data_IF_310211870348
#
_entry.id   IF_310211870348
#
_cell.length_a   1.000
_cell.length_b   1.000
_cell.length_c   1.000
_cell.angle_alpha   90.00
_cell.angle_beta   90.00
_cell.angle_gamma   90.00
#
_symmetry.space_group_name_H-M   'P 1'
#
loop_
_entity.id
_entity.type
_entity.pdbx_description
1 polymer ?
#
# COMPACT_ATOMS: atom_id res chain seq x y z
N UNK A 1 -1.02 27.01 29.47
CA UNK A 1 -1.35 25.65 29.80
C UNK A 1 -1.35 25.01 28.60
N UNK A 2 -0.20 23.56 28.60
CA UNK A 2 -0.24 22.99 27.12
C UNK A 2 -1.28 22.30 27.20
N UNK A 3 -2.25 22.34 26.46
CA UNK A 3 -3.32 21.28 25.87
C UNK A 3 -2.67 19.67 26.01
N UNK A 4 -3.47 18.91 26.27
CA UNK A 4 -3.33 17.66 26.68
C UNK A 4 -3.35 17.29 24.93
N UNK A 5 -2.51 16.64 24.34
CA UNK A 5 -2.66 15.81 22.83
C UNK A 5 -3.90 14.94 22.44
N UNK A 6 -4.48 15.29 22.00
CA UNK A 6 -5.63 14.47 21.64
C UNK A 6 -5.13 13.13 21.33
N UNK A 7 -5.83 12.10 21.70
CA UNK A 7 -5.78 10.78 21.35
C UNK A 7 -5.14 10.30 20.23
N UNK A 8 -4.39 9.42 19.37
CA UNK A 8 -4.06 9.31 18.19
C UNK A 8 -5.33 8.81 17.58
N UNK A 9 -5.93 8.06 17.83
CA UNK A 9 -7.36 7.46 17.64
C UNK A 9 -8.23 8.92 17.00
N UNK A 10 -8.32 9.87 17.56
CA UNK A 10 -8.93 10.96 17.18
C UNK A 10 -8.10 11.62 16.17
N UNK A 11 -7.11 12.01 16.47
CA UNK A 11 -6.40 12.50 15.40
C UNK A 11 -6.40 11.83 13.77
N UNK A 12 -6.60 10.28 14.23
CA UNK A 12 -6.83 9.36 12.97
C UNK A 12 -8.25 9.86 11.89
N UNK A 13 -9.09 9.67 12.85
CA UNK A 13 -10.70 9.71 12.25
C UNK A 13 -10.71 11.10 12.04
N UNK A 14 -9.76 12.44 12.27
CA UNK A 14 -10.04 13.90 11.97
C UNK A 14 -9.44 13.62 10.53
N UNK A 15 -8.05 13.24 10.76
CA UNK A 15 -6.78 12.92 9.33
C UNK A 15 -8.17 12.34 7.96
N UNK A 16 -8.48 11.55 8.65
CA UNK A 16 -9.64 10.88 7.41
C UNK A 16 -10.88 11.35 6.88
N UNK A 17 -11.90 12.40 7.88
CA UNK A 17 -12.75 13.36 7.93
C UNK A 17 -12.39 14.17 6.66
N UNK A 18 -11.01 14.63 6.91
CA UNK A 18 -10.52 15.99 6.28
C UNK A 18 -9.34 16.00 4.87
N UNK A 19 -9.32 14.41 4.55
CA UNK A 19 -8.49 13.88 3.52
C UNK A 19 -7.33 14.38 3.64
N UNK A 20 -6.95 14.46 4.84
CA UNK A 20 -5.68 15.08 5.41
C UNK A 20 -4.43 14.07 5.51
N UNK A 21 -4.04 13.16 4.71
CA UNK A 21 -3.35 12.07 4.41
C UNK A 21 -1.93 12.13 5.55
N UNK A 22 -1.23 13.14 6.08
CA UNK A 22 -0.30 13.37 6.48
C UNK A 22 -0.76 13.03 8.47
N UNK A 23 -2.03 13.92 8.70
CA UNK A 23 -2.55 13.45 9.51
C UNK A 23 -2.77 12.05 10.48
N UNK A 24 -3.67 11.73 9.01
CA UNK A 24 -4.19 10.09 9.16
C UNK A 24 -3.26 9.28 9.42
N UNK A 25 -2.12 9.30 8.97
CA UNK A 25 -0.41 8.47 8.30
C UNK A 25 0.28 8.53 9.88
N UNK A 26 0.11 9.92 9.96
CA UNK A 26 1.25 10.25 11.87
C UNK A 26 0.56 9.48 12.62
N UNK A 27 -1.01 9.88 12.83
CA UNK A 27 -1.81 9.32 13.86
C UNK A 27 -2.22 8.01 13.93
N UNK A 28 -1.69 7.03 12.46
CA UNK A 28 -1.94 5.33 12.64
C UNK A 28 -0.40 4.82 13.62
N UNK A 29 0.65 5.47 12.68
CA UNK A 29 2.26 5.25 13.22
C UNK A 29 1.88 5.50 14.91
N UNK A 30 1.62 6.72 15.41
CA UNK A 30 1.53 7.08 17.17
C UNK A 30 0.54 5.56 17.96
N UNK A 31 -0.83 5.27 16.82
CA UNK A 31 -1.89 4.63 17.52
C UNK A 31 -1.06 3.61 17.54
N UNK A 32 -0.48 2.43 16.82
CA UNK A 32 0.72 1.62 16.76
C UNK A 32 1.71 1.86 17.97
N UNK A 33 2.39 2.87 17.82
CA UNK A 33 3.62 2.87 19.44
C UNK A 33 2.65 2.84 20.76
N UNK A 34 1.92 3.68 20.46
CA UNK A 34 0.64 3.21 21.79
C UNK A 34 0.27 1.90 22.65
N UNK A 35 -0.30 1.45 21.14
CA UNK A 35 -0.32 0.11 21.34
C UNK A 35 -1.59 -0.33 22.29
N UNK A 36 -1.72 -0.85 23.50
CA UNK A 36 -2.93 -1.28 24.65
C UNK A 36 -3.82 -0.22 24.72
N UNK A 37 -3.69 1.09 24.90
CA UNK A 37 -3.84 2.39 25.01
C UNK A 37 -4.84 2.71 24.18
N UNK A 38 -4.88 2.60 22.84
CA UNK A 38 -5.08 2.74 21.06
C UNK A 38 -5.71 1.69 21.43
N UNK A 39 -6.00 0.32 21.26
CA UNK A 39 -6.90 -0.89 21.68
C UNK A 39 -8.02 -0.15 22.01
N UNK A 40 -7.75 0.24 23.85
CA UNK A 40 -9.20 0.72 24.34
C UNK A 40 -9.97 1.53 23.62
N UNK A 41 -9.72 2.52 22.94
CA UNK A 41 -9.92 3.96 22.42
C UNK A 41 -10.59 3.56 20.85
N UNK A 42 -10.07 2.92 20.45
CA UNK A 42 -10.52 1.73 19.20
C UNK A 42 -11.74 1.08 19.28
N UNK A 43 -11.77 0.10 20.28
CA UNK A 43 -12.91 -0.31 21.06
C UNK A 43 -14.41 0.34 21.92
N UNK A 44 -13.67 1.53 22.53
CA UNK A 44 -14.56 2.19 22.79
C UNK A 44 -15.59 3.08 21.50
N UNK A 45 -15.10 3.69 20.40
CA UNK A 45 -15.43 3.95 19.07
C UNK A 45 -16.10 3.04 18.21
N UNK A 46 -15.84 1.95 18.43
CA UNK A 46 -16.32 0.72 17.62
C UNK A 46 -18.14 0.29 18.69
N UNK A 47 -18.07 0.57 19.68
CA UNK A 47 -19.34 0.52 20.69
C UNK A 47 -20.03 1.46 20.45
N UNK A 48 -19.80 2.55 19.57
CA UNK A 48 -21.26 3.44 19.13
C UNK A 48 -22.15 2.84 18.74
N UNK A 49 -23.18 3.28 18.81
CA UNK A 49 -24.93 2.97 18.06
C UNK A 49 -24.66 3.75 16.70
N UNK A 50 -24.14 4.47 16.43
CA UNK A 50 -23.78 5.10 15.35
C UNK A 50 -24.01 3.83 13.65
N UNK A 51 -23.33 3.06 13.90
CA UNK A 51 -23.05 1.59 13.30
C UNK A 51 -24.24 1.04 12.47
N UNK A 52 -25.24 1.09 13.40
CA UNK A 52 -26.73 0.81 13.12
C UNK A 52 -27.12 1.37 12.26
N UNK A 53 -26.71 2.79 11.97
CA UNK A 53 -27.47 3.87 11.24
C UNK A 53 -26.99 4.44 9.91
N UNK A 54 -27.65 4.43 9.14
CA UNK A 54 -27.16 4.92 7.76
C UNK A 54 -26.10 5.34 7.47
N UNK A 55 -24.59 5.19 6.97
CA UNK A 55 -23.85 5.98 6.90
C UNK A 55 -23.88 7.52 6.14
N UNK A 56 -23.61 8.59 7.10
CA UNK A 56 -23.67 9.96 6.11
C UNK A 56 -22.38 10.60 5.88
N UNK A 57 -21.58 11.21 5.22
CA UNK A 57 -19.93 11.58 5.51
C UNK A 57 -18.66 10.40 5.26
N UNK A 58 -18.02 11.32 6.55
CA UNK A 58 -16.84 9.92 6.56
C UNK A 58 -17.17 8.67 7.81
N UNK A 59 -18.07 8.88 7.84
CA UNK A 59 -18.68 7.84 8.49
C UNK A 59 -18.54 6.25 8.04
N UNK A 60 -18.69 6.12 7.08
CA UNK A 60 -18.47 4.67 6.25
C UNK A 60 -16.82 4.61 6.58
N UNK A 61 -16.07 5.36 5.96
CA UNK A 61 -14.21 5.34 5.80
C UNK A 61 -13.89 4.80 7.59
N UNK A 62 -15.35 5.50 8.69
CA UNK A 62 -14.30 5.50 9.86
C UNK A 62 -14.23 4.00 10.52
N UNK A 63 -15.27 3.32 10.12
CA UNK A 63 -15.75 2.41 10.71
C UNK A 63 -14.99 1.11 10.29
N UNK A 64 -14.35 1.12 8.84
CA UNK A 64 -13.31 0.51 8.24
C UNK A 64 -11.94 1.03 8.66
N UNK A 65 -11.47 1.99 8.82
CA UNK A 65 -10.09 2.39 9.69
C UNK A 65 -9.62 1.71 11.10
N UNK A 66 -11.45 2.32 11.90
CA UNK A 66 -11.39 1.23 13.26
C UNK A 66 -10.51 -0.39 13.14
N UNK A 67 -11.92 -1.01 12.36
CA UNK A 67 -10.85 -2.25 12.11
C UNK A 67 -10.14 -2.75 11.92
N UNK A 68 -9.66 -2.13 10.77
CA UNK A 68 -8.13 -2.19 10.35
C UNK A 68 -7.04 -1.47 11.26
N UNK A 69 -7.05 -0.78 11.81
CA UNK A 69 -6.21 -0.28 13.11
C UNK A 69 -6.46 -1.37 14.30
N UNK A 70 -7.43 -1.85 14.45
CA UNK A 70 -7.56 -2.87 15.58
C UNK A 70 -6.61 -4.09 15.55
N UNK A 71 -7.06 -4.42 13.96
CA UNK A 71 -6.60 -5.90 13.56
C UNK A 71 -5.05 -5.83 13.75
N UNK A 72 -4.58 -4.49 13.22
CA UNK A 72 -2.91 -4.28 13.09
C UNK A 72 -2.35 -3.93 14.80
N UNK A 73 -3.23 -3.36 15.64
CA UNK A 73 -2.23 -3.65 17.29
C UNK A 73 -2.94 -5.12 17.98
N UNK A 74 -3.98 -5.44 17.56
CA UNK A 74 -4.35 -6.54 18.09
C UNK A 74 -5.15 -7.96 17.99
N UNK A 75 -4.44 -8.66 17.12
CA UNK A 75 -5.45 -9.24 16.33
C UNK A 75 -6.53 -10.20 17.46
N UNK A 76 -6.50 -10.61 18.31
CA UNK A 76 -7.32 -11.47 19.88
C UNK A 76 -8.23 -10.61 19.65
N UNK A 77 -7.90 -9.20 19.32
CA UNK A 77 -9.07 -8.10 20.37
C UNK A 77 -9.85 -7.82 19.42
N UNK A 78 -9.31 -8.50 17.83
CA UNK A 78 -10.06 -7.98 16.79
C UNK A 78 -11.11 -9.03 16.09
N UNK A 79 -10.37 -10.35 16.52
CA UNK A 79 -11.30 -11.44 16.66
C UNK A 79 -12.46 -11.27 17.36
N UNK A 80 -12.77 -11.14 18.64
CA UNK A 80 -13.60 -10.68 19.19
C UNK A 80 -14.26 -9.66 18.84
N UNK A 81 -13.88 -8.14 18.82
CA UNK A 81 -14.91 -7.66 18.30
C UNK A 81 -15.51 -7.82 17.33
N UNK A 82 -15.03 -8.61 16.10
CA UNK A 82 -15.89 -8.74 14.54
C UNK A 82 -17.00 -9.87 15.39
N UNK A 83 -16.68 -10.66 16.09
CA UNK A 83 -17.62 -11.70 17.28
C UNK A 83 -18.55 -10.81 17.56
N UNK A 84 -18.49 -10.04 18.27
CA UNK A 84 -19.15 -8.97 19.09
C UNK A 84 -20.13 -8.18 17.89
N UNK A 85 -19.30 -7.52 16.79
CA UNK A 85 -20.33 -6.67 16.23
C UNK A 85 -21.03 -7.46 15.13
N UNK A 86 -20.80 -8.95 14.63
CA UNK A 86 -21.00 -9.48 13.90
C UNK A 86 -23.23 -10.14 14.59
N UNK A 87 -23.33 -9.99 16.24
CA UNK A 87 -24.22 -9.96 16.58
C UNK A 87 -25.08 -8.67 17.02
N UNK A 88 -24.56 -7.49 16.59
CA UNK A 88 -24.98 -6.08 16.58
C UNK A 88 -25.66 -5.98 15.31
N UNK A 89 -27.09 -5.04 15.52
CA UNK A 89 -27.59 -4.31 14.65
C UNK A 89 -26.77 -3.51 13.45
N UNK A 90 -25.67 -3.82 12.52
CA UNK A 90 -25.16 -3.18 11.81
C UNK A 90 -26.04 -3.00 10.51
N UNK A 91 -25.41 -1.43 10.04
CA UNK A 91 -25.74 -1.40 8.64
C UNK A 91 -25.18 -2.06 7.75
N UNK A 92 -26.50 -2.80 6.78
CA UNK A 92 -26.32 -3.27 5.60
C UNK A 92 -24.69 -2.70 4.75
N UNK A 93 -24.22 -1.65 5.04
CA UNK A 93 -23.28 -1.05 4.27
C UNK A 93 -21.62 -1.67 5.14
N UNK A 94 -21.61 -1.60 6.44
CA UNK A 94 -20.75 -1.93 7.85
C UNK A 94 -20.71 -2.91 8.11
N UNK A 95 -22.03 -3.81 7.87
CA UNK A 95 -22.11 -5.06 7.79
C UNK A 95 -20.67 -5.44 6.55
N UNK A 96 -21.01 -5.08 5.29
CA UNK A 96 -20.50 -6.04 4.59
C UNK A 96 -18.30 -5.35 4.61
N UNK A 97 -18.63 -4.13 4.85
CA UNK A 97 -17.33 -3.48 5.81
C UNK A 97 -16.44 -4.99 6.50
N UNK A 98 -17.39 -4.99 7.69
CA UNK A 98 -17.11 -6.52 8.86
C UNK A 98 -17.08 -7.60 7.77
N UNK A 99 -17.71 -8.30 7.12
CA UNK A 99 -17.09 -9.04 6.62
C UNK A 99 -16.13 -9.03 5.49
N UNK A 100 -16.02 -8.31 4.81
CA UNK A 100 -14.86 -7.72 3.78
C UNK A 100 -13.33 -8.16 4.82
N UNK A 101 -13.51 -7.34 5.94
CA UNK A 101 -12.27 -7.13 6.90
C UNK A 101 -12.04 -8.10 7.99
N UNK A 102 -13.27 -8.81 7.91
CA UNK A 102 -13.17 -10.18 8.88
C UNK A 102 -12.50 -11.29 8.05
N UNK A 103 -12.80 -11.06 7.07
CA UNK A 103 -12.34 -12.43 5.63
C UNK A 103 -10.55 -11.99 5.48
N UNK A 104 -10.69 -10.76 6.04
CA UNK A 104 -8.82 -10.33 5.44
C UNK A 104 -8.58 -10.91 7.02
N UNK A 105 -8.49 -12.44 7.49
CA UNK A 105 -7.39 -12.74 8.19
C UNK A 105 -6.24 -13.09 7.85
N UNK A 106 -5.51 -11.56 8.33
CA UNK A 106 -4.34 -11.80 8.46
C UNK A 106 -3.56 -13.20 9.10
N UNK A 107 -3.26 -14.57 8.44
CA UNK A 107 -2.64 -15.41 9.01
C UNK A 107 -1.40 -14.79 9.65
N UNK A 108 -0.57 -15.71 10.44
CA UNK A 108 0.69 -15.31 10.62
C UNK A 108 1.61 -15.00 9.72
N UNK A 109 2.29 -13.60 9.91
CA UNK A 109 3.18 -12.91 8.60
C UNK A 109 3.87 -14.04 8.03
N UNK A 110 3.73 -14.33 6.55
CA UNK A 110 4.49 -15.12 5.86
C UNK A 110 5.71 -15.06 6.14
N UNK A 111 6.34 -13.92 5.99
CA UNK A 111 8.07 -13.54 6.58
C UNK A 111 8.31 -12.23 7.07
N UNK A 112 9.25 -11.91 7.39
CA UNK A 112 9.54 -10.28 7.44
C UNK A 112 10.56 -10.15 7.07
N UNK A 113 10.75 -8.44 6.84
CA UNK A 113 11.26 -8.17 6.09
C UNK A 113 12.19 -7.05 6.78
N UNK A 114 13.20 -6.37 6.23
CA UNK A 114 14.20 -5.26 7.21
C UNK A 114 14.04 -5.63 8.20
N UNK A 115 14.33 -7.17 9.31
CA UNK A 115 13.78 -7.14 10.84
C UNK A 115 12.59 -7.33 11.24
N UNK A 116 11.35 -6.75 10.66
CA UNK A 116 10.96 -5.89 11.70
C UNK A 116 9.63 -5.98 10.71
N UNK A 117 9.84 -5.70 9.19
CA UNK A 117 8.43 -5.71 8.35
C UNK A 117 7.75 -6.72 8.08
N UNK A 118 6.09 -7.15 8.68
CA UNK A 118 5.61 -8.02 8.44
C UNK A 118 4.99 -8.28 7.10
N UNK A 119 5.35 -9.35 6.42
CA UNK A 119 4.43 -9.66 4.57
C UNK A 119 3.29 -10.42 4.82
N UNK A 120 2.35 -10.31 4.83
CA UNK A 120 1.11 -11.06 4.58
C UNK A 120 0.58 -11.08 2.95
N UNK A 121 0.60 -12.48 2.84
CA UNK A 121 -0.11 -13.01 1.57
C UNK A 121 -1.14 -13.87 1.21
N UNK A 122 -2.25 -13.12 1.08
CA UNK A 122 -3.35 -13.88 0.54
C UNK A 122 -3.26 -14.81 0.51
N UNK A 123 -4.30 -15.66 0.81
CA UNK A 123 -4.43 -17.26 0.95
C UNK A 123 -4.48 -18.15 -0.89
N UNK A 124 -5.36 -17.02 -1.45
CA UNK A 124 -5.98 -17.21 -2.84
C UNK A 124 -4.29 -17.30 -3.87
N UNK A 125 -3.41 -16.46 -3.64
CA UNK A 125 -1.82 -16.68 -4.06
C UNK A 125 -0.94 -18.08 -4.18
N UNK A 126 -1.50 -18.77 -5.83
CA UNK A 126 -0.64 -20.24 -5.81
C UNK A 126 0.85 -20.70 -5.03
N UNK A 127 1.59 -19.26 -5.57
CA UNK A 127 2.83 -19.70 -5.94
C UNK A 127 3.56 -18.52 -4.43
N UNK A 128 2.72 -19.20 -3.06
CA UNK A 128 3.50 -18.06 -1.76
C UNK A 128 5.43 -17.94 -1.92
N UNK A 129 5.74 -19.26 -2.03
CA UNK A 129 6.99 -18.89 -1.70
C UNK A 129 7.95 -18.35 -2.61
N UNK A 130 7.50 -18.01 -3.78
CA UNK A 130 8.29 -17.56 -5.21
C UNK A 130 7.61 -15.80 -4.76
N UNK A 131 6.80 -15.97 -3.82
CA UNK A 131 6.36 -14.11 -3.54
C UNK A 131 7.10 -13.95 -2.10
N UNK A 132 7.37 -14.60 -1.29
CA UNK A 132 7.93 -14.48 -0.19
C UNK A 132 9.80 -14.77 -0.39
N UNK A 133 10.41 -15.20 -1.61
CA UNK A 133 11.75 -15.14 -2.33
C UNK A 133 11.85 -13.64 -3.02
N UNK A 134 10.94 -13.17 -3.65
CA UNK A 134 11.03 -12.19 -4.37
C UNK A 134 11.19 -10.97 -3.60
N UNK A 135 9.91 -11.14 -2.47
CA UNK A 135 9.58 -9.19 -1.43
C UNK A 135 11.10 -9.59 -0.64
N UNK A 136 11.59 -10.68 0.01
CA UNK A 136 12.91 -10.56 0.33
C UNK A 136 14.41 -9.83 -0.24
N UNK A 137 14.16 -10.45 -1.39
CA UNK A 137 15.28 -10.20 -2.53
C UNK A 137 15.26 -8.61 -2.78
N UNK A 138 14.13 -7.88 -3.16
CA UNK A 138 13.97 -6.71 -3.03
C UNK A 138 14.01 -5.59 -2.65
N UNK A 139 13.57 -5.96 -1.00
CA UNK A 139 14.04 -5.56 -0.37
C UNK A 139 15.47 -5.36 0.58
N UNK A 140 16.11 -6.05 -0.13
CA UNK A 140 17.58 -5.89 0.07
C UNK A 140 18.36 -5.26 -0.53
N UNK A 141 17.29 -4.54 -1.39
CA UNK A 141 18.05 -3.47 -2.88
C UNK A 141 18.98 -2.49 -2.02
N UNK A 142 20.21 -2.53 -2.63
CA UNK A 142 21.01 -1.03 -1.86
C UNK A 142 20.07 0.26 -2.36
N UNK A 143 19.68 0.89 -1.03
CA UNK A 143 19.40 2.55 -0.98
C UNK A 143 17.98 2.31 -1.00
N UNK A 144 17.10 0.55 -1.01
CA UNK A 144 16.00 1.08 -0.23
C UNK A 144 15.67 1.25 0.92
N UNK A 145 14.75 2.18 1.63
CA UNK A 145 14.62 2.24 2.65
C UNK A 145 12.95 1.96 3.12
N UNK A 146 12.69 0.69 4.19
CA UNK A 146 11.83 0.20 4.54
C UNK A 146 11.23 1.24 5.93
N UNK A 147 11.87 2.39 5.94
CA UNK A 147 11.83 3.24 7.22
C UNK A 147 10.30 3.22 7.38
N UNK A 148 9.44 3.25 8.56
CA UNK A 148 8.65 3.74 8.18
C UNK A 148 7.15 2.89 7.90
N UNK A 149 7.48 2.26 6.88
CA UNK A 149 6.01 0.91 6.52
C UNK A 149 6.07 -0.10 7.54
N UNK A 150 4.97 -0.55 7.69
CA UNK A 150 4.22 -1.02 8.79
C UNK A 150 4.21 -2.33 8.64
N UNK A 151 3.55 -2.62 7.09
CA UNK A 151 3.14 -3.78 6.64
C UNK A 151 3.21 -3.79 5.33
N UNK A 152 3.33 -5.19 4.78
CA UNK A 152 3.31 -5.47 3.24
C UNK A 152 2.35 -6.21 3.07
N UNK A 153 1.18 -6.22 2.36
CA UNK A 153 0.19 -7.24 1.87
C UNK A 153 0.32 -7.09 0.52
N UNK A 154 0.22 -8.80 0.17
CA UNK A 154 0.40 -9.09 -1.03
C UNK A 154 -1.10 -9.79 -1.73
N UNK A 155 -1.99 -9.42 -2.56
CA UNK A 155 -3.29 -9.53 -2.54
C UNK A 155 -3.20 -10.26 -4.08
N UNK A 156 -4.12 -10.99 -4.60
CA UNK A 156 -3.99 -10.75 -5.93
C UNK A 156 -5.00 -10.21 -7.01
N UNK A 157 -4.03 -9.70 -7.95
CA UNK A 157 -5.10 -8.22 -9.24
C UNK A 157 -6.05 -8.73 -8.98
N UNK A 158 -7.08 -8.35 -8.68
CA UNK A 158 -8.61 -7.68 -9.26
C UNK A 158 -8.70 -6.62 -9.99
N UNK A 159 -9.24 -6.63 -11.05
CA UNK A 159 -9.94 -5.42 -11.45
C UNK A 159 -10.64 -4.16 -10.36
N UNK A 160 -11.68 -4.72 -9.69
CA UNK A 160 -12.01 -4.19 -8.79
C UNK A 160 -10.92 -4.08 -7.35
N UNK A 161 -9.85 -4.30 -7.31
CA UNK A 161 -8.88 -3.65 -6.52
C UNK A 161 -8.69 -1.97 -6.21
N UNK A 162 -9.27 -1.52 -7.24
CA UNK A 162 -8.90 0.18 -7.39
C UNK A 162 -10.31 0.34 -6.13
N UNK A 163 -10.80 -0.08 -5.59
CA UNK A 163 -11.97 0.85 -4.33
C UNK A 163 -10.37 0.14 -3.12
N UNK A 164 -10.25 -0.95 -2.85
CA UNK A 164 -9.48 -1.56 -1.76
C UNK A 164 -7.57 -0.70 -1.28
N UNK A 165 -7.13 -0.47 -2.56
CA UNK A 165 -6.35 0.59 -2.82
C UNK A 165 -6.13 1.55 -2.30
N UNK A 166 -7.90 2.55 -2.34
CA UNK A 166 -7.89 3.69 -1.44
C UNK A 166 -8.04 3.25 0.11
N UNK A 167 -8.22 2.14 0.62
CA UNK A 167 -8.19 2.06 1.89
C UNK A 167 -7.30 2.06 2.37
N UNK A 168 -6.14 1.01 1.90
CA UNK A 168 -4.65 1.00 2.67
C UNK A 168 -4.17 2.26 1.90
N UNK A 169 -3.73 3.06 1.46
CA UNK A 169 -3.38 4.27 0.71
C UNK A 169 -3.19 4.68 2.08
N UNK A 170 -4.34 5.48 2.88
CA UNK A 170 -4.14 6.01 4.10
C UNK A 170 -3.66 5.67 4.90
N UNK A 171 -2.65 4.31 5.16
CA UNK A 171 -1.49 3.78 6.19
C UNK A 171 -0.85 3.43 5.98
N UNK A 172 0.49 3.40 6.43
CA UNK A 172 2.02 3.29 6.20
C UNK A 172 2.27 1.41 6.11
N UNK A 173 1.40 0.83 5.02
CA UNK A 173 1.09 -0.35 4.37
C UNK A 173 1.50 0.01 2.81
N UNK A 174 2.28 -1.53 2.35
CA UNK A 174 2.44 -1.34 0.97
C UNK A 174 1.48 -2.35 0.53
N UNK A 175 0.32 -2.16 -0.72
CA UNK A 175 -0.25 -3.17 -1.12
C UNK A 175 0.71 -3.87 -2.66
N UNK A 176 1.09 -4.82 -2.38
CA UNK A 176 1.72 -5.31 -3.66
C UNK A 176 0.73 -6.11 -4.29
N UNK A 177 0.25 -5.68 -6.01
CA UNK A 177 -0.62 -6.74 -6.55
C UNK A 177 -0.36 -7.87 -7.32
N UNK A 178 -0.91 -9.21 -7.41
CA UNK A 178 -0.29 -10.05 -7.47
C UNK A 178 -0.80 -10.86 -8.86
N UNK A 179 -0.26 -11.59 -9.92
CA UNK A 179 -1.17 -12.37 -10.62
C UNK A 179 -1.71 -13.73 -9.72
N UNK A 180 -3.02 -13.70 -10.00
CA UNK A 180 -3.60 -14.93 -9.68
C UNK A 180 -3.24 -15.72 -10.24
N UNK A 181 -3.34 -16.40 -11.61
CA UNK A 181 -2.42 -17.65 -12.14
C UNK A 181 -1.04 -17.43 -12.41
N UNK A 182 0.01 -18.84 -12.31
CA UNK A 182 1.43 -18.40 -12.63
C UNK A 182 1.23 -18.26 -14.73
N UNK A 183 1.85 -16.97 -14.44
CA UNK A 183 2.70 -17.09 -15.70
C UNK A 183 3.46 -18.14 -16.16
N UNK A 184 3.34 -19.14 -17.50
CA UNK A 184 5.06 -19.63 -17.98
C UNK A 184 5.83 -18.84 -18.72
N UNK A 185 7.04 -19.16 -18.82
CA UNK A 185 7.72 -18.57 -19.17
C UNK A 185 8.12 -17.07 -19.47
N UNK A 186 8.24 -16.14 -20.95
CA UNK A 186 8.57 -14.96 -21.01
C UNK A 186 7.71 -14.14 -20.08
N UNK A 187 6.11 -14.63 -20.21
CA UNK A 187 5.29 -13.97 -19.31
C UNK A 187 5.55 -13.31 -17.63
N UNK A 188 5.77 -15.03 -17.60
CA UNK A 188 5.83 -14.85 -15.89
C UNK A 188 7.33 -13.68 -15.67
N UNK A 189 7.84 -13.70 -16.62
CA UNK A 189 9.45 -12.79 -16.29
C UNK A 189 9.02 -11.47 -16.41
N UNK A 190 8.20 -10.94 -17.40
CA UNK A 190 7.69 -9.82 -17.33
C UNK A 190 6.64 -9.44 -16.44
N UNK A 191 5.91 -10.41 -15.81
CA UNK A 191 4.81 -9.85 -14.10
C UNK A 191 5.63 -9.65 -13.32
N UNK A 192 7.27 -10.52 -13.34
CA UNK A 192 7.88 -10.18 -11.84
C UNK A 192 8.46 -8.83 -11.61
N UNK A 193 8.95 -8.59 -13.26
CA UNK A 193 9.00 -7.34 -13.42
C UNK A 193 8.34 -6.33 -13.10
N UNK A 194 7.20 -6.20 -13.70
CA UNK A 194 5.55 -5.36 -13.08
C UNK A 194 5.60 -5.18 -11.56
N UNK A 195 5.68 -6.70 -10.78
CA UNK A 195 5.23 -6.35 -9.56
C UNK A 195 6.89 -6.23 -9.06
N UNK A 196 8.38 -6.15 -9.39
CA UNK A 196 9.36 -5.62 -8.55
C UNK A 196 9.41 -4.09 -8.75
N UNK A 197 8.80 -3.73 -10.16
CA UNK A 197 8.58 -2.07 -10.34
C UNK A 197 7.37 -1.56 -9.21
N UNK A 198 6.05 -2.44 -9.36
CA UNK A 198 4.90 -2.04 -8.33
C UNK A 198 5.71 -1.72 -6.87
N UNK A 199 6.40 -2.49 -6.82
CA UNK A 199 6.82 -2.76 -5.41
C UNK A 199 7.51 -1.53 -4.50
N UNK A 200 8.57 -1.42 -5.98
CA UNK A 200 9.57 0.08 -5.54
C UNK A 200 8.82 1.34 -5.41
N UNK A 201 7.94 1.52 -6.59
CA UNK A 201 6.93 2.73 -7.06
C UNK A 201 6.29 2.98 -5.43
N UNK A 202 5.63 1.70 -4.88
CA UNK A 202 5.05 2.09 -3.94
C UNK A 202 5.75 2.15 -2.88
N UNK A 203 7.17 1.80 -2.36
CA UNK A 203 8.19 2.47 -1.34
C UNK A 203 8.40 3.49 -1.62
N UNK A 204 8.70 4.28 -2.99
CA UNK A 204 8.68 5.79 -3.46
C UNK A 204 7.97 7.01 -2.72
N UNK A 205 6.43 5.85 -3.19
CA UNK A 205 5.53 7.35 -2.25
C UNK A 205 5.79 6.74 -0.67
N UNK A 206 6.44 6.06 0.20
CA UNK A 206 6.39 6.08 1.50
C UNK A 206 7.56 6.87 1.52
N UNK A 207 8.46 6.89 0.97
CA UNK A 207 10.18 7.58 0.97
C UNK A 207 9.72 9.12 0.83
N UNK A 208 9.17 9.43 -0.46
CA UNK A 208 9.05 11.00 -0.65
C UNK A 208 7.28 11.54 0.27
N UNK A 209 7.16 10.77 0.79
CA UNK A 209 6.00 11.18 1.89
C UNK A 209 4.61 11.44 0.74
N UNK A 210 4.18 10.95 -0.33
CA UNK A 210 3.16 11.37 -1.32
C UNK A 210 1.84 11.07 -0.08
N UNK A 211 0.92 11.67 -0.81
CA UNK A 211 -0.51 11.70 -0.35
C UNK A 211 -1.62 11.12 -1.13
N UNK A 212 -1.22 10.98 -2.09
CA UNK A 212 -2.16 10.37 -3.54
C UNK A 212 -1.08 9.62 -4.26
N UNK A 213 -1.29 8.17 -4.26
CA UNK A 213 -1.35 7.58 -5.49
C UNK A 213 -2.36 7.83 -6.72
N UNK A 214 -1.05 7.98 -7.56
CA UNK A 214 -2.22 8.24 -9.13
C UNK A 214 -2.74 8.97 -9.12
N UNK A 215 -3.07 10.83 -8.32
CA UNK A 215 -4.02 11.71 -8.72
C UNK A 215 -2.84 12.88 -9.04
N UNK A 216 -1.69 13.16 -8.30
CA UNK A 216 -1.02 13.50 -8.87
C UNK A 216 0.71 13.47 -9.44
N UNK A 217 0.52 14.21 -10.78
CA UNK A 217 1.14 13.64 -11.75
C UNK A 217 2.59 13.95 -11.19
N UNK A 218 3.45 14.85 -10.54
CA UNK A 218 4.47 15.12 -10.17
C UNK A 218 5.27 13.85 -8.98
N UNK A 219 4.15 13.67 -7.77
CA UNK A 219 4.46 12.31 -7.18
C UNK A 219 4.15 10.97 -7.85
N UNK A 220 3.35 11.02 -8.86
CA UNK A 220 3.55 9.60 -9.87
C UNK A 220 5.06 9.42 -10.41
N UNK A 221 5.88 10.68 -10.95
CA UNK A 221 7.05 11.37 -11.75
C UNK A 221 7.62 10.77 -10.56
N UNK A 222 8.11 11.62 -9.47
CA UNK A 222 8.89 10.73 -8.73
C UNK A 222 9.12 9.42 -7.71
N UNK A 223 8.10 9.31 -7.26
CA UNK A 223 7.88 7.31 -7.29
C UNK A 223 8.13 6.34 -8.72
N UNK A 224 8.08 7.06 -9.69
CA UNK A 224 8.57 6.19 -10.71
C UNK A 224 10.21 6.55 -11.22
N UNK A 225 10.47 7.69 -10.69
CA UNK A 225 12.06 7.88 -10.75
C UNK A 225 12.80 7.09 -9.32
N UNK A 226 12.12 6.89 -8.37
CA UNK A 226 12.48 6.22 -7.34
C UNK A 226 12.56 4.51 -7.84
N UNK A 227 11.22 3.94 -8.38
CA UNK A 227 11.60 2.86 -8.90
C UNK A 227 12.17 2.64 -10.13
N UNK A 228 12.71 3.22 -10.88
CA UNK A 228 14.19 3.30 -11.71
C UNK A 228 14.88 3.18 -11.28
N UNK A 229 15.20 3.74 -10.10
CA UNK A 229 16.15 4.30 -9.41
C UNK A 229 16.82 2.68 -8.76
N UNK A 230 15.64 1.93 -7.85
CA UNK A 230 15.81 0.58 -7.49
C UNK A 230 16.08 -0.56 -8.29
N UNK A 231 15.12 -0.55 -9.43
CA UNK A 231 15.65 -1.49 -10.35
C UNK A 231 16.76 -1.66 -10.98
N UNK A 232 17.73 -0.39 -11.28
CA UNK A 232 19.11 -0.44 -11.77
C UNK A 232 19.72 -0.81 -10.44
N UNK A 233 19.69 -0.56 -9.30
CA UNK A 233 20.04 -0.76 -8.00
C UNK A 233 20.42 -2.81 -7.64
N UNK A 234 19.20 -3.29 -7.83
CA UNK A 234 18.79 -4.56 -7.99
C UNK A 234 19.55 -5.17 -8.92
N UNK A 235 19.94 -5.00 -9.69
CA UNK A 235 20.51 -5.83 -11.20
C UNK A 235 21.63 -5.10 -11.91
N UNK A 236 22.95 -4.88 -11.12
CA UNK A 236 23.86 -4.01 -11.31
C UNK A 236 24.65 -4.80 -12.77
N UNK A 237 24.47 -5.94 -12.73
CA UNK A 237 24.99 -6.57 -14.17
C UNK A 237 24.34 -6.05 -15.20
N UNK A 238 22.76 -6.67 -15.23
CA UNK A 238 22.03 -6.18 -16.06
C UNK A 238 22.09 -4.59 -17.03
N UNK A 239 22.48 -3.70 -16.38
CA UNK A 239 22.68 -2.38 -15.66
C UNK A 239 23.87 -1.86 -16.72
N UNK A 240 24.93 -2.80 -16.26
CA UNK A 240 26.24 -2.56 -17.21
C UNK A 240 25.88 -3.10 -18.54
N UNK A 241 25.74 -3.99 -18.60
CA UNK A 241 25.36 -4.60 -19.79
C UNK A 241 24.34 -3.80 -21.10
N UNK A 242 23.07 -3.30 -20.28
CA UNK A 242 22.48 -2.56 -21.11
C UNK A 242 23.22 -0.87 -21.50
N UNK A 243 23.89 -0.28 -20.74
CA UNK A 243 25.04 0.56 -21.05
C UNK A 243 25.87 0.49 -21.98
N UNK A 244 26.72 -0.84 -22.02
CA UNK A 244 27.72 -1.37 -23.06
C UNK A 244 26.87 -1.58 -24.47
N UNK A 245 25.45 -1.85 -24.35
CA UNK A 245 25.10 -1.80 -25.48
C UNK A 245 24.05 -0.82 -26.39
N UNK A 246 23.32 0.04 -25.44
CA UNK A 246 22.56 1.08 -25.56
C UNK A 246 23.38 2.32 -25.32
N UNK A 247 24.52 2.79 -24.82
CA UNK A 247 25.44 4.00 -24.91
C UNK A 247 25.57 3.81 -26.57
N UNK A 248 26.79 3.24 -27.76
CA UNK A 248 26.99 3.29 -28.56
C UNK A 248 25.74 3.93 -29.66
N UNK A 249 24.39 3.75 -29.21
CA UNK A 249 23.01 3.89 -30.01
C UNK A 249 22.42 5.27 -29.88
N UNK A 250 23.32 5.67 -28.75
CA UNK A 250 22.44 7.00 -28.04
C UNK A 250 22.37 8.36 -29.01
N UNK A 251 24.24 7.82 -29.75
CA UNK A 251 23.77 9.21 -31.14
C UNK A 251 23.01 9.27 -32.04
N UNK A 252 22.62 7.84 -32.61
CA UNK A 252 21.71 7.59 -33.46
C UNK A 252 20.26 7.63 -33.37
N UNK A 253 19.73 7.20 -32.43
CA UNK A 253 18.45 7.87 -31.31
C UNK A 253 18.41 8.80 -31.07
N UNK A 254 19.44 9.19 -30.84
CA UNK A 254 18.76 11.57 -30.66
C UNK A 254 18.90 12.00 -32.25
N UNK A 255 19.52 11.52 -32.81
CA UNK A 255 18.96 12.39 -34.32
C UNK A 255 17.77 11.60 -34.54
N UNK A 256 17.23 10.24 -34.21
CA UNK A 256 15.78 10.07 -35.00
C UNK A 256 14.69 10.81 -34.58
N UNK A 257 14.80 11.28 -33.19
CA UNK A 257 14.09 11.89 -32.00
C UNK A 257 13.82 13.44 -32.60
N UNK A 258 15.35 13.93 -33.09
CA UNK A 258 15.18 15.24 -33.21
C UNK A 258 14.86 15.11 -34.97
N UNK A 259 14.80 14.28 -35.71
CA UNK A 259 14.20 14.69 -36.92
C UNK A 259 12.69 13.93 -37.13
N UNK A 260 12.37 13.57 -36.08
CA UNK A 260 10.76 13.12 -36.19
C UNK A 260 9.98 15.26 -35.93
N UNK A 261 10.59 15.98 -34.86
CA UNK A 261 10.01 17.22 -34.52
C UNK A 261 9.77 18.15 -35.40
N UNK A 262 10.28 18.30 -36.93
CA UNK A 262 9.96 19.36 -37.76
C UNK A 262 8.46 18.77 -38.32
N UNK A 263 7.77 20.17 -38.13
CA UNK A 263 6.67 20.21 -38.25
C UNK A 263 6.28 20.45 -39.60
N UNK A 264 5.45 19.59 -40.27
CA UNK A 264 4.82 20.08 -41.68
C UNK A 264 4.06 21.26 -41.86
N UNK A 265 4.99 22.53 -42.43
CA UNK A 265 4.25 23.43 -42.64
C UNK A 265 3.25 23.51 -43.45
N UNK A 266 2.33 24.22 -43.14
CA UNK A 266 0.67 23.77 -43.82
C UNK A 266 0.75 23.86 -44.94
N UNK A 267 0.63 23.25 -46.28
CA UNK A 267 0.37 23.51 -47.11
C UNK A 267 -0.23 24.96 -47.67
N UNK A 268 -0.35 26.12 -48.59
CA UNK A 268 -1.30 27.01 -48.59
C UNK A 268 -2.22 26.80 -49.79
#
# INVERSE_FOLDING_TARGET
>A
MKKKPHPAIDRLLRGISTDHVETARDAWRDALKEGAASVSDVKAKLASAAWSENPRGPLAKYFGVLLSILSELDASAFEDEVKRLRKCDLHPMHRKTLDILSRRRFEAPATHVAEKVPVFIASDIEDRSIVIKNIETWSTTKGLSLENITRIDVIPRHPELGYLGKYNLLFSGIILTWPTKTPRGVEQWFNRLDAEFTFYHEIGHHVSGHIQGGEVSEQEREANEYALSMMRNSRPAFTLISRMFVWPLRPKLRRLIASSKHPRAPAT
#
